data_IF_399761774652
#
_entry.id   IF_399761774652
#
_cell.length_a   1.000
_cell.length_b   1.000
_cell.length_c   1.000
_cell.angle_alpha   90.00
_cell.angle_beta   90.00
_cell.angle_gamma   90.00
#
_symmetry.space_group_name_H-M   'P 1'
#
loop_
_entity.id
_entity.type
_entity.pdbx_description
1 polymer ?
#
# COMPACT_ATOMS: atom_id res chain seq x y z
N UNK A 1 -59.69 -35.31 -16.44
CA UNK A 1 -58.95 -35.32 -15.12
C UNK A 1 -57.29 -35.26 -15.65
N UNK A 2 -56.17 -36.29 -15.56
CA UNK A 2 -55.40 -36.11 -15.55
C UNK A 2 -54.33 -35.46 -16.47
N UNK A 3 -55.10 -34.96 -17.41
CA UNK A 3 -54.46 -34.39 -18.25
C UNK A 3 -54.30 -32.61 -17.87
N UNK A 4 -55.24 -32.33 -17.37
CA UNK A 4 -56.03 -30.83 -16.45
C UNK A 4 -55.07 -30.45 -15.54
N UNK A 5 -55.16 -31.98 -14.69
CA UNK A 5 -53.87 -31.48 -13.27
C UNK A 5 -52.48 -31.69 -13.74
N UNK A 6 -51.87 -32.08 -14.68
CA UNK A 6 -50.49 -32.33 -15.15
C UNK A 6 -50.59 -30.59 -15.87
N UNK A 7 -51.29 -30.15 -16.81
CA UNK A 7 -51.44 -28.31 -16.83
C UNK A 7 -51.47 -28.04 -15.95
N UNK A 8 -52.42 -27.45 -14.98
CA UNK A 8 -52.05 -27.05 -14.02
C UNK A 8 -50.84 -27.12 -13.27
N UNK A 9 -50.17 -28.24 -12.89
CA UNK A 9 -49.21 -28.58 -11.97
C UNK A 9 -47.83 -27.57 -13.21
N UNK A 10 -47.63 -27.86 -14.01
CA UNK A 10 -46.22 -27.36 -15.24
C UNK A 10 -46.25 -25.82 -15.21
N UNK A 11 -47.95 -25.00 -14.71
CA UNK A 11 -48.16 -23.59 -14.90
C UNK A 11 -47.83 -23.10 -13.77
N UNK A 12 -48.31 -24.13 -12.19
CA UNK A 12 -47.89 -23.39 -11.33
C UNK A 12 -46.86 -23.65 -11.10
N UNK A 13 -45.84 -24.67 -11.52
CA UNK A 13 -44.33 -24.63 -11.26
C UNK A 13 -43.67 -23.52 -11.90
N UNK A 14 -43.79 -23.14 -13.24
CA UNK A 14 -43.09 -22.33 -14.16
C UNK A 14 -43.37 -20.93 -13.83
N UNK A 15 -44.60 -20.65 -13.08
CA UNK A 15 -44.88 -19.55 -12.09
C UNK A 15 -43.82 -19.24 -10.72
N UNK A 16 -43.82 -20.10 -10.06
CA UNK A 16 -42.63 -20.34 -8.80
C UNK A 16 -41.46 -19.93 -9.56
N UNK A 17 -40.88 -19.98 -10.86
CA UNK A 17 -39.41 -19.93 -11.13
C UNK A 17 -39.14 -18.27 -11.59
N UNK A 18 -40.56 -17.81 -11.95
CA UNK A 18 -40.31 -16.02 -12.19
C UNK A 18 -40.19 -15.24 -11.30
N UNK A 19 -40.21 -15.64 -10.17
CA UNK A 19 -40.41 -15.30 -8.79
C UNK A 19 -38.53 -14.66 -7.93
N UNK A 20 -37.76 -15.37 -8.76
CA UNK A 20 -36.19 -15.03 -8.34
C UNK A 20 -35.32 -13.81 -8.73
N UNK A 21 -36.22 -12.26 -8.73
CA UNK A 21 -35.43 -10.99 -8.90
C UNK A 21 -35.15 -11.24 -7.24
N UNK A 22 -33.63 -11.34 -7.17
CA UNK A 22 -33.09 -10.95 -6.01
C UNK A 22 -32.88 -8.95 -5.95
N UNK A 23 -33.85 -8.73 -4.82
CA UNK A 23 -33.22 -7.32 -5.10
C UNK A 23 -31.44 -6.92 -4.53
N UNK A 24 -31.33 -6.13 -5.85
CA UNK A 24 -30.32 -5.47 -5.57
C UNK A 24 -29.47 -4.45 -4.61
N UNK A 25 -30.72 -4.06 -4.34
CA UNK A 25 -30.38 -2.82 -3.18
C UNK A 25 -29.27 -2.42 -2.14
N UNK A 26 -28.53 -4.34 -2.06
CA UNK A 26 -26.98 -4.08 -0.87
C UNK A 26 -25.92 -4.57 -1.93
N UNK A 27 -25.99 -4.25 -3.03
CA UNK A 27 -24.65 -4.50 -3.98
C UNK A 27 -24.09 -3.32 -4.78
N UNK A 28 -24.62 -2.20 -4.18
CA UNK A 28 -23.52 -1.42 -4.55
C UNK A 28 -22.52 -0.47 -3.64
N UNK A 29 -21.43 -1.05 -3.89
CA UNK A 29 -20.40 -0.49 -3.11
C UNK A 29 -19.43 0.82 -2.56
N UNK A 30 -20.97 1.74 -2.68
CA UNK A 30 -21.02 3.43 -2.16
C UNK A 30 -22.22 3.62 -1.40
N UNK A 31 -22.93 2.89 -0.54
CA UNK A 31 -24.27 2.95 -0.16
C UNK A 31 -24.71 4.05 0.48
N UNK A 32 -23.57 4.87 1.46
CA UNK A 32 -23.36 5.24 2.35
C UNK A 32 -22.19 7.05 2.14
N UNK A 33 -21.71 6.91 0.67
CA UNK A 33 -21.40 7.93 0.58
C UNK A 33 -21.92 9.48 1.01
N UNK A 34 -23.19 9.18 0.89
CA UNK A 34 -23.77 10.64 1.42
C UNK A 34 -23.69 11.19 2.89
N UNK A 35 -23.50 10.04 3.86
CA UNK A 35 -23.26 9.56 4.62
C UNK A 35 -22.36 9.85 5.83
N UNK A 36 -21.10 9.91 4.98
CA UNK A 36 -19.51 10.14 4.98
C UNK A 36 -19.61 11.99 4.98
N UNK A 37 -19.39 12.29 6.15
CA UNK A 37 -19.30 13.54 7.30
C UNK A 37 -17.76 14.10 6.33
N UNK A 38 -17.56 15.05 5.71
CA UNK A 38 -16.80 15.85 5.35
C UNK A 38 -15.70 15.88 6.07
N UNK A 39 -16.15 16.25 7.88
CA UNK A 39 -15.54 16.54 9.09
C UNK A 39 -14.75 15.19 8.79
N UNK A 40 -14.78 14.07 8.89
CA UNK A 40 -14.91 12.82 8.69
C UNK A 40 -13.41 12.27 7.99
N UNK A 41 -13.40 12.70 6.75
CA UNK A 41 -12.52 12.89 5.55
C UNK A 41 -11.60 13.93 5.87
N UNK A 42 -11.54 15.01 5.96
CA UNK A 42 -10.84 15.85 6.50
C UNK A 42 -9.95 15.61 7.64
N UNK A 43 -9.72 14.33 8.42
CA UNK A 43 -8.97 13.74 9.35
C UNK A 43 -7.84 13.08 8.22
N UNK A 44 -6.70 14.21 8.17
CA UNK A 44 -5.52 13.61 7.43
C UNK A 44 -5.16 13.10 8.35
N UNK A 45 -5.49 11.62 7.91
CA UNK A 45 -4.68 10.14 8.34
C UNK A 45 -2.84 10.37 7.63
N UNK A 46 -2.21 11.08 9.20
CA UNK A 46 -0.35 10.86 8.71
C UNK A 46 -0.40 9.72 8.23
N UNK A 47 0.66 9.12 7.84
CA UNK A 47 0.82 7.92 7.57
C UNK A 47 2.41 8.23 8.92
N UNK A 48 2.35 6.52 9.43
CA UNK A 48 3.22 6.62 10.41
C UNK A 48 4.18 5.29 9.70
N UNK A 49 5.62 5.21 10.12
CA UNK A 49 6.67 4.42 9.55
C UNK A 49 5.96 3.03 10.57
N UNK A 50 6.16 1.72 10.04
CA UNK A 50 6.21 0.36 10.64
C UNK A 50 6.87 -0.60 10.07
N UNK A 51 6.61 -1.43 11.49
CA UNK A 51 7.66 -2.43 11.03
C UNK A 51 7.69 -2.80 9.74
N UNK A 52 8.67 -3.32 8.97
CA UNK A 52 8.73 -4.18 7.34
C UNK A 52 9.00 -3.16 6.67
N UNK A 53 8.81 -1.95 7.05
CA UNK A 53 8.60 -0.70 5.95
C UNK A 53 9.98 -0.59 5.41
N UNK A 54 10.33 -0.16 3.83
CA UNK A 54 11.46 -0.30 3.42
C UNK A 54 11.63 1.82 3.24
N UNK A 55 12.29 2.47 3.95
CA UNK A 55 12.60 3.60 3.66
C UNK A 55 13.65 3.87 2.75
N UNK A 56 13.70 4.93 1.71
CA UNK A 56 14.93 5.42 0.54
C UNK A 56 15.27 6.81 1.72
N UNK A 57 16.40 7.42 2.17
CA UNK A 57 16.56 8.54 2.69
C UNK A 57 17.91 8.71 2.18
N UNK A 58 17.76 10.09 1.61
CA UNK A 58 18.68 10.79 0.68
C UNK A 58 18.99 12.42 1.66
N UNK A 59 20.31 12.10 1.62
CA UNK A 59 20.66 13.17 2.77
C UNK A 59 21.33 14.62 1.57
N UNK A 60 21.12 15.44 1.46
CA UNK A 60 21.32 16.64 0.81
C UNK A 60 21.89 17.73 0.95
N UNK A 61 22.91 17.99 1.10
CA UNK A 61 24.03 19.18 1.47
C UNK A 61 24.72 20.09 0.45
N UNK A 62 25.18 21.23 0.92
CA UNK A 62 25.97 22.28 -0.40
C UNK A 62 26.84 21.52 -1.01
N UNK A 63 27.69 20.80 -0.59
CA UNK A 63 28.95 20.15 -0.49
C UNK A 63 28.54 18.61 -0.86
N UNK A 64 27.97 18.08 -2.12
CA UNK A 64 27.78 16.58 -2.71
C UNK A 64 29.04 15.26 -2.22
N UNK A 65 30.27 15.60 -1.66
CA UNK A 65 31.22 15.12 -0.98
C UNK A 65 30.97 14.75 0.27
N UNK A 66 30.48 15.94 1.24
CA UNK A 66 29.71 15.38 2.69
C UNK A 66 28.65 14.54 2.78
N UNK A 67 27.83 14.54 1.79
CA UNK A 67 26.78 13.78 1.78
C UNK A 67 26.75 12.54 1.23
N UNK A 68 28.25 12.13 0.32
CA UNK A 68 28.66 10.68 -0.03
C UNK A 68 28.40 9.38 0.68
N UNK A 69 29.31 9.77 2.52
CA UNK A 69 28.77 8.91 3.34
C UNK A 69 27.67 8.13 4.17
N UNK A 70 26.26 8.95 3.65
CA UNK A 70 25.04 8.74 4.33
C UNK A 70 24.25 8.18 2.82
N UNK A 71 24.73 8.64 1.33
CA UNK A 71 23.95 7.94 0.53
C UNK A 71 25.08 7.27 -0.59
N UNK A 72 24.65 5.93 0.64
CA UNK A 72 25.04 4.67 0.24
C UNK A 72 24.21 4.44 -1.40
N UNK A 73 24.94 3.97 -2.46
CA UNK A 73 24.28 3.50 -3.96
C UNK A 73 24.69 1.88 -3.96
N UNK A 74 23.23 1.48 -4.05
CA UNK A 74 23.76 -0.05 -4.61
C UNK A 74 23.80 -0.26 -6.50
N UNK A 75 25.04 -0.76 -6.15
CA UNK A 75 25.36 -1.20 -7.70
C UNK A 75 24.94 -2.83 -8.18
N UNK A 76 23.90 -2.58 -8.68
CA UNK A 76 23.65 -4.24 -9.17
C UNK A 76 24.07 -4.65 -10.46
N UNK A 77 25.68 -4.73 -10.15
CA UNK A 77 26.19 -5.21 -11.31
C UNK A 77 26.65 -7.10 -10.94
N UNK A 78 25.16 -7.53 -11.60
CA UNK A 78 24.75 -8.61 -12.27
C UNK A 78 25.08 -8.89 -13.79
N UNK A 79 26.32 -8.91 -14.24
CA UNK A 79 26.38 -8.75 -15.84
C UNK A 79 27.29 -10.09 -16.04
N UNK A 80 26.75 -11.55 -16.27
CA UNK A 80 27.54 -12.60 -16.29
C UNK A 80 27.87 -12.02 -18.01
N UNK A 81 27.85 -11.10 -19.13
CA UNK A 81 28.24 -10.93 -20.35
C UNK A 81 28.80 -9.58 -20.82
N UNK A 82 30.05 -9.36 -19.30
CA UNK A 82 31.13 -8.51 -19.95
C UNK A 82 30.81 -6.84 -20.69
N UNK A 83 29.09 -6.36 -20.51
CA UNK A 83 28.54 -5.18 -20.95
C UNK A 83 28.63 -4.67 -19.83
N UNK A 84 29.34 -3.43 -19.75
CA UNK A 84 29.11 -2.67 -18.74
C UNK A 84 28.02 -1.58 -18.85
N UNK A 85 26.97 -2.08 -18.71
CA UNK A 85 25.53 -1.39 -18.04
C UNK A 85 25.95 -0.32 -17.17
N UNK A 86 25.99 1.01 -17.57
CA UNK A 86 25.81 2.02 -16.53
C UNK A 86 24.35 2.22 -15.81
N UNK A 87 24.04 1.20 -15.23
CA UNK A 87 23.32 1.27 -14.14
C UNK A 87 23.41 2.61 -13.18
N UNK A 88 22.54 3.61 -13.28
CA UNK A 88 22.16 4.55 -12.28
C UNK A 88 22.11 3.70 -10.87
N UNK A 89 23.24 3.75 -10.35
CA UNK A 89 22.72 3.54 -8.92
C UNK A 89 21.46 3.71 -8.09
N UNK A 90 20.36 3.01 -7.58
CA UNK A 90 19.94 2.96 -7.03
C UNK A 90 19.87 3.09 -5.52
N UNK A 91 19.59 4.58 -4.65
CA UNK A 91 20.00 4.43 -3.32
C UNK A 91 19.61 3.10 -2.63
N UNK A 92 20.54 2.86 -1.47
CA UNK A 92 20.06 1.89 -0.39
C UNK A 92 18.78 2.41 -0.26
N UNK A 93 18.30 1.32 0.16
CA UNK A 93 16.87 1.08 0.87
C UNK A 93 17.32 0.90 2.37
N UNK A 94 16.85 1.45 3.47
CA UNK A 94 17.04 0.70 4.72
C UNK A 94 15.47 0.57 5.54
N UNK A 95 15.30 -1.16 5.75
CA UNK A 95 14.46 -1.82 6.19
C UNK A 95 14.40 -1.54 7.31
N UNK A 96 13.18 -1.29 7.92
CA UNK A 96 12.95 -0.90 9.58
C UNK A 96 12.70 -2.22 10.08
N UNK A 97 13.30 -2.61 11.28
CA UNK A 97 12.97 -4.08 11.99
C UNK A 97 11.51 -4.50 12.41
N UNK A 98 11.81 -4.90 13.64
CA UNK A 98 10.90 -5.34 13.72
C UNK A 98 10.63 -4.40 15.39
N UNK A 99 11.81 -3.62 16.12
CA UNK A 99 11.72 -3.00 17.05
C UNK A 99 11.31 -1.81 16.24
N UNK A 100 11.19 -1.87 15.39
CA UNK A 100 10.77 -0.18 14.60
C UNK A 100 12.41 0.56 14.47
N UNK A 101 13.65 0.33 13.95
CA UNK A 101 15.13 0.86 13.97
C UNK A 101 15.41 0.78 12.57
N UNK A 102 16.47 1.08 12.04
CA UNK A 102 17.21 0.99 10.61
C UNK A 102 18.44 1.51 11.31
N UNK A 103 19.44 0.62 10.73
CA UNK A 103 20.48 1.00 10.21
C UNK A 103 21.09 2.36 9.62
N UNK A 104 21.39 2.85 10.11
CA UNK A 104 22.05 4.25 9.21
C UNK A 104 23.71 4.65 9.18
N UNK A 105 24.04 5.12 7.99
CA UNK A 105 25.26 5.19 7.63
C UNK A 105 25.92 6.35 8.64
N UNK A 106 26.99 6.02 9.13
CA UNK A 106 27.36 6.93 10.21
C UNK A 106 26.85 7.28 11.89
N UNK A 107 25.59 7.13 11.76
CA UNK A 107 24.73 7.57 12.73
C UNK A 107 24.38 6.36 13.39
N UNK A 108 24.64 4.76 13.30
CA UNK A 108 23.90 3.65 13.43
C UNK A 108 23.24 3.57 13.72
N UNK A 109 22.17 2.66 14.42
CA UNK A 109 20.77 2.28 14.96
C UNK A 109 20.24 3.77 15.22
N UNK A 110 18.47 3.85 14.42
CA UNK A 110 18.30 5.17 14.49
C UNK A 110 16.54 4.33 14.39
N UNK A 111 16.05 4.56 15.61
CA UNK A 111 14.42 4.46 16.03
C UNK A 111 13.55 5.33 15.28
N UNK A 112 12.77 4.78 13.97
CA UNK A 112 11.83 5.67 13.38
C UNK A 112 10.64 5.35 13.69
N UNK A 113 10.57 3.76 14.53
CA UNK A 113 9.20 3.18 14.40
C UNK A 113 8.00 3.99 14.70
N UNK A 114 6.71 4.19 14.17
CA UNK A 114 5.67 5.27 14.76
C UNK A 114 5.94 6.83 14.48
N UNK A 115 6.52 7.01 14.09
CA UNK A 115 7.02 8.48 13.75
C UNK A 115 6.61 8.50 12.41
N UNK A 116 5.87 9.92 12.36
CA UNK A 116 5.77 10.12 10.69
C UNK A 116 6.89 10.75 10.17
N UNK A 117 6.80 10.76 8.31
CA UNK A 117 7.83 11.46 8.10
C UNK A 117 8.69 12.43 8.18
N UNK A 118 8.19 13.44 8.44
CA UNK A 118 8.63 14.61 9.08
C UNK A 118 9.28 14.37 10.52
N UNK A 119 8.81 14.07 11.16
CA UNK A 119 9.12 13.80 12.43
C UNK A 119 11.09 12.48 12.38
N UNK A 120 10.31 11.47 11.12
CA UNK A 120 11.96 11.16 10.77
C UNK A 120 12.49 11.91 9.97
N UNK A 121 12.54 13.06 9.31
CA UNK A 121 13.08 13.97 8.59
C UNK A 121 14.02 14.71 9.65
N UNK A 122 13.26 15.17 10.58
CA UNK A 122 13.83 15.88 11.97
C UNK A 122 14.89 15.10 12.63
N UNK A 123 14.13 14.21 12.95
CA UNK A 123 15.15 13.24 13.83
C UNK A 123 17.27 13.16 13.04
N UNK A 124 16.92 12.83 12.04
CA UNK A 124 18.08 12.49 10.63
C UNK A 124 19.03 14.16 10.55
N UNK A 125 18.60 15.16 10.76
CA UNK A 125 19.02 16.20 10.60
C UNK A 125 20.38 17.08 11.52
#
# INVERSE_FOLDING_TARGET
>A
MKKLVSSVLVALTMLLLLGSCGSTKNVAYFQNADSISLAASKMLYEAKIMPKDELTITVITTDPKVAMPFNLAVSNTIGTSGQLSSSQGSLQGYLVDNNGNIEFPVVGTLHVGGLTKKQAEDLVK
#
